data_IF_273247121899
#
_entry.id   IF_273247121899
#
_cell.length_a   1.000
_cell.length_b   1.000
_cell.length_c   1.000
_cell.angle_alpha   90.00
_cell.angle_beta   90.00
_cell.angle_gamma   90.00
#
_symmetry.space_group_name_H-M   'P 1'
#
loop_
_entity.id
_entity.type
_entity.pdbx_description
1 polymer ?
#
# COMPACT_ATOMS: atom_id res chain seq x y z
N UNK A 1 18.57 -8.41 -8.30
CA UNK A 1 17.12 -7.47 -8.09
C UNK A 1 16.31 -7.24 -6.31
N UNK A 2 16.95 -8.01 -5.54
CA UNK A 2 17.29 -7.56 -4.19
C UNK A 2 17.80 -6.08 -3.82
N UNK A 3 19.49 -6.12 -4.58
CA UNK A 3 19.85 -4.55 -4.37
C UNK A 3 18.93 -3.42 -4.72
N UNK A 4 17.48 -3.14 -5.79
CA UNK A 4 17.31 -2.62 -6.79
C UNK A 4 15.76 -2.41 -5.46
N UNK A 5 15.54 -3.49 -4.86
CA UNK A 5 14.07 -3.20 -3.64
C UNK A 5 14.64 -2.60 -2.90
N UNK A 6 16.45 -3.28 -2.19
CA UNK A 6 16.86 -2.25 -0.94
C UNK A 6 16.97 -0.62 -1.17
N UNK A 7 17.14 -0.34 -2.12
CA UNK A 7 17.47 1.11 -2.69
C UNK A 7 15.97 1.87 -2.53
N UNK A 8 14.84 1.39 -2.44
CA UNK A 8 13.28 1.77 -2.85
C UNK A 8 13.00 1.92 -1.37
N UNK A 9 13.22 0.85 -0.61
CA UNK A 9 12.90 0.19 0.69
C UNK A 9 13.91 1.87 1.25
N UNK A 10 15.08 1.82 1.46
CA UNK A 10 15.54 2.98 2.13
C UNK A 10 15.24 4.72 1.57
N UNK A 11 14.71 4.60 0.34
CA UNK A 11 13.82 5.83 -0.20
C UNK A 11 12.57 6.62 0.74
N UNK A 12 11.60 5.13 0.48
CA UNK A 12 10.57 5.02 0.86
C UNK A 12 10.48 5.54 2.63
N UNK A 13 11.37 4.62 3.24
CA UNK A 13 11.62 5.05 4.77
C UNK A 13 12.29 6.42 4.69
N UNK A 14 13.31 6.69 4.20
CA UNK A 14 13.47 8.58 4.18
C UNK A 14 12.16 9.32 4.06
N UNK A 15 11.28 9.06 3.15
CA UNK A 15 9.76 9.63 2.74
C UNK A 15 8.87 9.43 4.15
N UNK A 16 8.94 8.56 4.92
CA UNK A 16 8.25 8.36 6.23
C UNK A 16 8.66 9.28 7.06
N UNK A 17 10.00 9.53 7.17
CA UNK A 17 10.98 10.42 8.08
C UNK A 17 10.41 11.73 8.21
N UNK A 18 10.33 11.77 6.46
CA UNK A 18 9.77 13.44 6.48
C UNK A 18 8.72 13.87 7.18
N UNK A 19 7.81 13.30 6.47
CA UNK A 19 6.16 13.38 7.96
C UNK A 19 6.60 13.45 9.02
N UNK A 20 7.42 13.29 9.70
CA UNK A 20 7.90 12.57 10.65
C UNK A 20 8.71 14.12 11.53
N UNK A 21 9.36 14.53 10.49
CA UNK A 21 10.14 15.65 11.18
C UNK A 21 8.97 16.91 10.96
N UNK A 22 8.22 17.28 9.45
CA UNK A 22 7.92 17.40 9.32
C UNK A 22 6.13 17.97 10.79
N UNK A 23 5.67 17.02 11.27
CA UNK A 23 4.85 16.98 12.60
C UNK A 23 5.89 17.39 13.58
N UNK A 24 6.84 17.12 14.01
CA UNK A 24 7.66 17.21 15.38
C UNK A 24 8.18 18.32 15.27
N UNK A 25 8.85 19.07 14.36
CA UNK A 25 9.84 20.14 14.01
C UNK A 25 9.40 21.44 13.40
N UNK A 26 8.69 20.70 11.76
CA UNK A 26 9.04 21.59 11.09
C UNK A 26 7.47 22.50 11.14
N UNK A 27 7.22 23.13 12.37
CA UNK A 27 5.44 23.96 12.57
C UNK A 27 4.72 23.06 12.50
N UNK A 28 4.30 21.33 12.49
CA UNK A 28 3.22 20.89 12.50
C UNK A 28 2.61 20.66 12.10
N UNK A 29 1.30 19.61 12.04
CA UNK A 29 0.02 19.30 11.12
C UNK A 29 -0.84 19.85 11.83
N UNK A 30 -2.28 19.91 10.93
CA UNK A 30 -3.15 19.90 11.14
C UNK A 30 -3.93 19.01 12.35
N UNK A 31 -4.25 19.35 13.45
CA UNK A 31 -5.24 18.60 14.14
C UNK A 31 -6.63 18.80 14.24
N UNK A 32 -7.86 17.83 13.60
CA UNK A 32 -8.98 17.74 13.73
C UNK A 32 -9.86 18.13 15.21
N UNK A 33 -8.81 17.26 16.63
CA UNK A 33 -10.01 17.38 17.56
C UNK A 33 -9.73 18.90 18.22
N UNK A 34 -8.47 19.39 17.79
CA UNK A 34 -8.80 20.87 18.51
C UNK A 34 -8.10 22.09 17.40
N UNK A 35 -8.78 21.55 16.17
CA UNK A 35 -8.97 22.54 14.70
C UNK A 35 -7.54 23.35 14.94
N UNK A 36 -6.65 22.76 15.28
CA UNK A 36 -5.44 24.26 15.00
C UNK A 36 -3.56 23.24 14.33
N UNK A 37 -2.99 23.94 13.60
CA UNK A 37 -2.13 23.03 13.43
C UNK A 37 -1.10 23.03 14.72
N UNK A 38 -0.39 21.68 15.23
CA UNK A 38 0.23 21.75 16.31
C UNK A 38 1.09 20.67 15.97
N UNK A 39 2.51 20.71 16.93
CA UNK A 39 3.60 20.20 16.88
C UNK A 39 3.07 18.61 17.49
N UNK A 40 3.73 17.40 17.04
CA UNK A 40 3.00 16.58 17.49
C UNK A 40 4.35 15.65 18.26
N UNK A 41 3.82 15.29 19.76
CA UNK A 41 4.94 14.14 20.21
C UNK A 41 4.49 12.77 19.66
N UNK A 42 5.13 12.38 19.26
CA UNK A 42 4.71 10.70 18.78
C UNK A 42 5.00 9.46 19.82
N UNK A 43 3.71 8.58 19.50
CA UNK A 43 3.71 7.38 20.34
C UNK A 43 4.49 6.65 19.97
N UNK A 44 5.67 5.89 20.96
CA UNK A 44 6.91 5.08 19.99
C UNK A 44 6.15 3.83 20.84
N UNK A 45 5.15 3.53 21.80
CA UNK A 45 4.65 1.57 22.23
C UNK A 45 4.69 1.27 21.12
N UNK A 46 5.38 1.12 21.00
CA UNK A 46 5.24 -0.92 19.69
C UNK A 46 3.89 -2.14 20.04
N UNK A 47 3.65 -1.91 21.20
CA UNK A 47 2.12 -2.57 21.53
C UNK A 47 0.61 -1.77 20.70
N UNK A 48 0.77 -0.32 21.17
CA UNK A 48 0.29 0.50 20.71
C UNK A 48 -0.12 0.01 18.85
N UNK A 49 1.31 0.33 18.37
CA UNK A 49 0.90 0.90 17.05
C UNK A 49 0.73 -0.25 15.93
N UNK A 50 1.63 -1.71 16.73
CA UNK A 50 0.97 -3.06 16.00
C UNK A 50 -0.04 -3.43 16.48
N UNK A 51 -0.88 -2.94 16.98
CA UNK A 51 -1.90 -3.42 17.33
C UNK A 51 -3.08 -3.19 16.45
N UNK A 52 -2.90 -1.68 16.51
CA UNK A 52 -3.11 -1.45 14.93
C UNK A 52 -3.72 -2.12 13.61
N UNK A 53 -2.70 -3.16 13.34
CA UNK A 53 -2.39 -4.10 12.23
C UNK A 53 -3.53 -4.87 12.71
N UNK A 54 -3.77 -5.76 13.59
CA UNK A 54 -4.63 -6.56 13.92
C UNK A 54 -6.25 -5.85 14.30
N UNK A 55 -6.31 -4.41 14.38
CA UNK A 55 -7.42 -3.91 14.85
C UNK A 55 -7.77 -3.85 16.04
N UNK A 56 -6.52 -4.13 17.25
CA UNK A 56 -6.79 -3.54 18.47
C UNK A 56 -6.71 -1.92 18.58
N UNK A 57 -7.31 -1.53 18.87
CA UNK A 57 -7.60 -0.02 19.23
C UNK A 57 -7.71 0.27 20.34
N UNK A 58 -7.40 1.40 20.88
CA UNK A 58 -7.53 2.07 22.57
C UNK A 58 -9.34 1.60 23.02
N UNK A 59 -10.13 1.28 21.81
CA UNK A 59 -11.15 1.33 22.05
C UNK A 59 -11.92 0.05 22.01
N UNK A 60 -10.74 -0.91 21.79
CA UNK A 60 -11.38 -2.09 21.88
C UNK A 60 -10.76 -2.27 20.25
N UNK A 61 -11.41 -4.10 19.85
CA UNK A 61 -10.82 -4.86 18.87
C UNK A 61 -12.07 -3.62 17.56
N UNK A 62 -11.51 -3.65 16.78
CA UNK A 62 -12.66 -2.84 14.92
C UNK A 62 -11.91 -3.70 13.84
N UNK A 63 -12.80 -3.78 12.78
CA UNK A 63 -13.29 -3.88 11.70
C UNK A 63 -12.41 -3.48 10.92
N UNK A 64 -12.19 -1.48 11.00
CA UNK A 64 -11.75 -0.96 10.03
C UNK A 64 -10.17 -1.05 10.70
N UNK A 65 -9.82 -1.85 11.27
CA UNK A 65 -8.07 -1.84 11.46
C UNK A 65 -7.15 -0.88 11.87
N UNK A 66 -6.11 -0.45 11.30
CA UNK A 66 -5.56 0.76 11.27
C UNK A 66 -6.16 2.41 11.01
N UNK A 67 -7.27 2.27 10.13
CA UNK A 67 -8.36 3.33 9.90
C UNK A 67 -9.25 3.74 11.66
N UNK A 68 -8.74 2.81 12.01
CA UNK A 68 -9.33 3.58 13.73
C UNK A 68 -8.53 3.97 14.58
N UNK A 69 -7.60 4.56 13.77
CA UNK A 69 -6.47 5.42 14.59
C UNK A 69 -7.71 7.01 14.90
N UNK A 70 -7.10 7.19 16.52
CA UNK A 70 -8.19 8.48 16.66
C UNK A 70 -7.62 9.43 17.64
N UNK A 71 -5.76 9.58 17.01
CA UNK A 71 -4.81 10.91 17.76
C UNK A 71 -3.43 10.58 16.37
N UNK A 72 -3.31 12.32 16.20
CA UNK A 72 -2.28 11.63 16.05
C UNK A 72 -0.54 11.58 16.34
N UNK A 73 -0.35 11.27 17.75
CA UNK A 73 0.26 10.87 18.14
C UNK A 73 0.83 9.75 17.47
N UNK A 74 -0.17 8.68 17.91
CA UNK A 74 -0.03 6.73 16.75
C UNK A 74 0.14 7.26 15.60
N UNK A 75 -0.56 8.30 14.77
CA UNK A 75 0.02 8.51 13.14
C UNK A 75 1.42 8.92 13.29
N UNK A 76 2.10 9.62 13.60
CA UNK A 76 3.61 10.05 13.66
C UNK A 76 4.49 9.09 14.64
N UNK A 77 3.56 8.21 15.34
CA UNK A 77 4.52 7.15 15.93
C UNK A 77 4.51 5.82 15.07
N UNK A 78 3.42 5.66 14.25
CA UNK A 78 3.63 4.56 13.10
C UNK A 78 4.25 4.92 12.14
N UNK A 79 4.65 6.13 11.53
CA UNK A 79 5.08 6.33 10.76
C UNK A 79 7.28 6.55 11.20
N UNK A 80 7.14 6.59 12.59
CA UNK A 80 8.66 6.64 12.76
C UNK A 80 8.49 5.34 12.46
N UNK A 81 7.72 4.02 13.07
CA UNK A 81 7.57 2.66 12.95
C UNK A 81 8.20 2.38 11.40
N UNK A 82 7.54 2.77 10.83
CA UNK A 82 7.61 2.04 8.86
C UNK A 82 8.78 3.16 8.76
N UNK A 83 8.92 3.87 9.01
CA UNK A 83 10.28 4.31 8.74
C UNK A 83 11.54 3.43 9.04
N UNK A 84 11.73 2.86 10.13
CA UNK A 84 12.86 2.16 10.72
C UNK A 84 12.87 0.99 10.01
N UNK A 85 11.54 0.25 9.99
CA UNK A 85 11.56 -0.59 8.76
C UNK A 85 11.90 -0.81 7.58
N UNK A 86 10.99 0.70 7.24
CA UNK A 86 11.74 0.23 5.16
C UNK A 86 13.28 0.67 5.51
N UNK A 87 14.58 1.57 6.44
CA UNK A 87 15.35 1.29 6.21
C UNK A 87 16.36 0.59 6.85
N UNK A 88 16.19 -0.08 7.56
CA UNK A 88 16.41 -1.82 8.03
C UNK A 88 16.52 -2.98 7.29
N UNK A 89 15.47 -3.10 6.74
CA UNK A 89 14.67 -3.96 5.20
C UNK A 89 15.43 -3.45 4.51
N UNK A 90 15.50 -2.23 3.54
CA UNK A 90 16.17 -1.78 2.65
C UNK A 90 17.66 -2.08 2.92
N UNK A 91 17.85 -1.66 3.94
CA UNK A 91 19.93 -2.43 3.93
C UNK A 91 19.94 -3.68 3.99
N UNK A 92 19.26 -4.61 5.29
CA UNK A 92 18.92 -5.59 4.75
C UNK A 92 19.26 -6.39 3.16
N UNK A 93 17.96 -6.23 2.41
CA UNK A 93 18.01 -6.07 0.94
C UNK A 93 19.23 -5.87 0.21
N UNK A 94 19.88 -5.17 0.74
CA UNK A 94 20.85 -4.24 -0.57
C UNK A 94 22.31 -5.52 0.47
N UNK A 95 22.63 -5.64 1.36
CA UNK A 95 23.52 -6.76 1.84
C UNK A 95 23.64 -8.31 1.71
N UNK A 96 21.98 -8.30 1.92
CA UNK A 96 21.50 -10.16 1.31
C UNK A 96 21.38 -10.39 0.26
N UNK A 97 21.22 -11.41 0.08
CA UNK A 97 20.87 -12.31 -1.32
C UNK A 97 19.72 -13.29 -0.67
N UNK A 98 18.88 -13.61 -1.52
CA UNK A 98 17.52 -14.57 -1.52
C UNK A 98 18.00 -16.07 -1.03
N UNK A 99 17.78 -16.81 0.90
CA UNK A 99 17.47 -17.89 0.59
C UNK A 99 17.19 -18.65 0.33
N UNK A 100 17.59 -19.87 0.25
CA UNK A 100 16.85 -21.79 -0.07
C UNK A 100 15.52 -21.40 -0.22
N UNK A 101 14.99 -21.10 0.83
CA UNK A 101 13.61 -21.62 1.00
C UNK A 101 13.02 -20.27 0.16
N UNK A 102 13.25 -18.94 0.05
CA UNK A 102 12.30 -18.32 -0.46
C UNK A 102 12.86 -18.52 -2.37
N UNK A 103 13.51 -19.06 -2.91
CA UNK A 103 14.24 -19.26 -4.35
C UNK A 103 13.17 -20.32 -4.52
N UNK A 104 12.70 -21.70 -3.77
CA UNK A 104 11.69 -22.14 -4.03
C UNK A 104 10.72 -22.27 -4.29
N UNK A 105 10.07 -21.57 -3.45
CA UNK A 105 8.65 -20.87 -3.27
C UNK A 105 8.32 -19.56 -4.49
N UNK A 106 9.21 -19.36 -4.83
CA UNK A 106 8.53 -17.36 -5.67
C UNK A 106 9.27 -18.28 -6.99
N UNK A 107 8.38 -16.97 -7.70
CA UNK A 107 8.87 -17.11 -9.22
C UNK A 107 9.31 -15.95 -9.50
N UNK A 108 10.59 -16.34 -10.36
CA UNK A 108 11.60 -15.37 -10.57
C UNK A 108 12.08 -14.77 -12.26
N UNK A 109 10.53 -14.09 -12.42
CA UNK A 109 10.65 -13.40 -13.57
C UNK A 109 9.99 -12.05 -13.79
N UNK A 110 9.98 -11.09 -14.57
CA UNK A 110 9.54 -10.08 -14.63
C UNK A 110 8.32 -9.74 -14.35
N UNK A 111 7.38 -10.84 -15.11
CA UNK A 111 5.84 -10.83 -14.97
C UNK A 111 5.18 -11.19 -13.38
N UNK A 112 6.09 -11.89 -12.86
CA UNK A 112 6.14 -12.68 -11.45
C UNK A 112 6.18 -10.95 -10.51
N UNK A 113 7.39 -10.42 -10.35
CA UNK A 113 7.25 -9.40 -9.71
C UNK A 113 6.13 -8.06 -9.64
N UNK A 114 6.03 -8.25 -11.26
CA UNK A 114 5.25 -7.45 -11.48
C UNK A 114 3.48 -7.63 -11.33
N UNK A 115 3.38 -8.73 -11.08
CA UNK A 115 1.56 -9.63 -10.43
C UNK A 115 1.90 -9.47 -8.54
N UNK A 116 2.86 -9.79 -8.17
CA UNK A 116 3.52 -9.53 -6.39
C UNK A 116 2.85 -7.75 -6.33
N UNK A 117 3.95 -7.00 -6.95
CA UNK A 117 3.37 -5.44 -6.72
C UNK A 117 1.82 -5.03 -7.23
N UNK A 118 1.48 -5.75 -8.22
CA UNK A 118 -0.36 -5.22 -8.20
C UNK A 118 -0.92 -5.87 -7.21
N UNK A 119 -0.37 -7.10 -6.71
CA UNK A 119 -1.54 -7.62 -5.45
C UNK A 119 -1.34 -6.54 -3.97
N UNK A 120 -0.07 -5.90 -3.63
CA UNK A 120 0.14 -5.36 -2.97
C UNK A 120 -0.59 -3.80 -3.24
N UNK A 121 -0.24 -3.02 -4.49
CA UNK A 121 -1.44 -1.93 -4.79
C UNK A 121 -2.86 -2.47 -4.71
N UNK A 122 -3.61 -3.35 -4.58
CA UNK A 122 -5.14 -3.86 -4.64
C UNK A 122 -5.04 -3.91 -2.95
N UNK A 123 -4.28 -4.65 -2.56
CA UNK A 123 -4.50 -4.16 -0.88
C UNK A 123 -4.34 -2.78 -0.29
N UNK A 124 -3.33 -1.72 -0.68
CA UNK A 124 -3.09 -0.34 -0.21
C UNK A 124 -4.49 0.08 -1.29
N UNK A 125 -5.30 0.06 -1.97
CA UNK A 125 -6.09 0.66 -2.80
C UNK A 125 -7.77 0.84 -2.21
N UNK A 126 -7.68 -0.68 -1.39
CA UNK A 126 -8.60 -0.80 -0.59
C UNK A 126 -8.63 -0.33 0.51
N UNK A 127 -7.50 -0.06 1.29
CA UNK A 127 -6.93 0.43 2.95
C UNK A 127 -7.68 1.52 2.86
N UNK A 128 -6.97 2.09 1.53
CA UNK A 128 -7.00 3.94 1.23
C UNK A 128 -8.74 4.35 1.39
N UNK A 129 -9.23 3.47 1.02
CA UNK A 129 -11.06 3.49 0.33
C UNK A 129 -11.41 3.55 1.93
N UNK A 130 -10.72 2.17 2.44
CA UNK A 130 -11.85 2.33 3.96
C UNK A 130 -11.15 3.77 5.08
N UNK A 131 -9.98 4.07 5.10
CA UNK A 131 -9.04 5.26 5.62
C UNK A 131 -10.34 6.50 5.00
N UNK A 132 -10.03 6.95 3.92
CA UNK A 132 -10.84 7.84 3.13
C UNK A 132 -12.12 7.77 3.99
N UNK A 133 -12.73 6.69 4.31
CA UNK A 133 -14.08 6.70 4.28
C UNK A 133 -14.93 6.75 5.78
N UNK A 134 -13.68 6.64 6.91
CA UNK A 134 -14.10 6.01 7.74
C UNK A 134 -13.19 7.08 8.67
N UNK A 135 -12.22 7.41 8.84
CA UNK A 135 -11.37 8.27 9.62
C UNK A 135 -11.27 10.14 9.50
N UNK A 136 -11.29 10.31 11.10
CA UNK A 136 -11.25 11.51 10.99
C UNK A 136 -10.25 12.26 11.04
N UNK A 137 -9.42 11.50 11.48
CA UNK A 137 -7.66 12.30 11.80
C UNK A 137 -6.57 12.30 10.60
N UNK A 138 -7.01 11.33 9.72
CA UNK A 138 -6.01 11.76 8.73
C UNK A 138 -6.99 11.99 7.44
N UNK A 139 -8.43 12.55 7.47
CA UNK A 139 -8.85 12.90 6.47
C UNK A 139 -10.34 13.24 7.23
N UNK A 140 -10.07 14.75 7.98
CA UNK A 140 -10.48 15.85 8.60
C UNK A 140 -11.97 16.45 7.66
N UNK A 141 -13.58 16.24 8.17
CA UNK A 141 -14.50 16.37 7.74
C UNK A 141 -14.49 17.93 7.55
N UNK A 142 -13.59 18.77 7.99
CA UNK A 142 -13.53 20.20 7.22
C UNK A 142 -12.80 20.27 6.62
N UNK A 143 -11.94 19.37 5.70
CA UNK A 143 -11.19 19.43 4.53
C UNK A 143 -11.90 18.50 3.33
N UNK A 144 -12.67 16.98 3.54
CA UNK A 144 -13.12 16.28 2.76
C UNK A 144 -14.43 16.32 3.28
N UNK A 145 -15.58 16.70 4.06
CA UNK A 145 -16.45 16.44 4.21
C UNK A 145 -17.03 15.70 5.37
N UNK A 146 -18.04 15.30 5.49
CA UNK A 146 -18.97 14.13 7.08
C UNK A 146 -18.87 13.09 6.38
N UNK A 147 -18.48 11.87 7.15
CA UNK A 147 -18.45 10.50 6.95
C UNK A 147 -20.06 10.41 6.52
N UNK A 148 -20.11 9.43 5.64
CA UNK A 148 -21.34 8.97 5.06
C UNK A 148 -22.39 9.98 4.11
N UNK A 149 -21.59 11.28 3.86
CA UNK A 149 -22.35 12.24 2.88
C UNK A 149 -21.37 11.94 1.50
N UNK A 150 -22.53 12.59 0.83
CA UNK A 150 -22.33 12.74 -0.74
C UNK A 150 -20.93 13.88 -1.12
N UNK A 151 -19.65 13.04 -0.32
CA UNK A 151 -19.03 14.45 -0.61
C UNK A 151 -17.43 14.02 -1.25
N UNK A 152 -16.35 14.59 -1.35
CA UNK A 152 -15.05 14.43 -1.91
C UNK A 152 -14.69 12.98 -0.98
N UNK A 153 -14.88 12.82 -0.19
CA UNK A 153 -14.81 11.35 0.39
C UNK A 153 -15.63 9.73 -0.38
N UNK A 154 -16.75 9.86 -0.56
CA UNK A 154 -17.16 9.27 -1.61
C UNK A 154 -16.88 9.15 -2.70
N UNK A 155 -16.24 9.85 -3.48
CA UNK A 155 -15.54 10.02 -4.84
C UNK A 155 -14.15 9.20 -4.24
N UNK A 156 -13.00 9.86 -3.65
CA UNK A 156 -11.78 8.94 -3.43
C UNK A 156 -12.42 7.70 -2.60
N UNK A 157 -13.37 7.27 -2.00
CA UNK A 157 -13.06 5.63 -1.94
C UNK A 157 -13.19 4.54 -3.08
N UNK A 158 -14.87 5.62 -3.55
CA UNK A 158 -14.75 4.84 -5.16
C UNK A 158 -14.01 4.48 -6.17
N UNK A 159 -13.17 5.99 -6.45
CA UNK A 159 -11.97 6.14 -7.24
C UNK A 159 -10.78 4.86 -6.64
N UNK A 160 -10.24 4.87 -5.22
CA UNK A 160 -9.67 3.71 -5.27
C UNK A 160 -9.93 2.48 -4.72
N UNK A 161 -11.19 2.06 -4.31
CA UNK A 161 -11.52 1.02 -4.34
C UNK A 161 -11.79 0.28 -5.68
N UNK A 162 -12.18 1.14 -6.75
CA UNK A 162 -12.08 0.68 -8.27
C UNK A 162 -10.89 0.29 -8.87
N UNK A 163 -9.48 1.23 -8.44
CA UNK A 163 -8.02 0.62 -8.85
C UNK A 163 -7.86 -0.32 -8.37
N UNK A 164 -8.11 -0.50 -6.93
CA UNK A 164 -7.60 -1.82 -6.33
C UNK A 164 -8.48 -3.11 -6.38
N UNK A 165 -9.42 -2.53 -7.12
CA UNK A 165 -10.29 -4.11 -7.98
C UNK A 165 -9.35 -4.11 -8.86
N UNK A 166 -9.20 -3.35 -9.94
CA UNK A 166 -8.55 -3.99 -11.00
C UNK A 166 -7.02 -3.74 -10.95
N UNK A 167 -6.81 -3.14 -9.87
CA UNK A 167 -5.26 -4.11 -9.36
C UNK A 167 -5.09 -5.42 -9.19
N UNK A 168 -6.08 -5.92 -8.40
CA UNK A 168 -6.11 -7.27 -8.04
C UNK A 168 -6.80 -7.96 -9.16
N UNK A 169 -7.40 -8.20 -9.91
CA UNK A 169 -7.67 -8.65 -11.57
C UNK A 169 -6.10 -8.52 -12.47
N UNK A 170 -5.44 -7.29 -12.30
CA UNK A 170 -4.29 -7.88 -12.68
C UNK A 170 -3.44 -8.50 -12.28
N UNK A 171 -3.20 -8.68 -10.98
CA UNK A 171 -2.52 -9.70 -10.08
C UNK A 171 -3.14 -10.84 -10.70
N UNK A 172 -4.30 -11.52 -10.85
CA UNK A 172 -4.40 -12.37 -10.80
C UNK A 172 -3.99 -13.32 -11.57
N UNK A 173 -4.35 -12.00 -12.94
CA UNK A 173 -4.09 -12.86 -14.78
C UNK A 173 -2.58 -13.00 -14.67
N UNK A 174 -1.85 -11.50 -14.38
CA UNK A 174 -0.29 -11.87 -14.45
C UNK A 174 0.50 -13.02 -13.47
N UNK A 175 0.11 -13.26 -12.47
CA UNK A 175 0.45 -14.52 -11.36
C UNK A 175 -0.15 -15.47 -12.29
N UNK A 176 -1.28 -15.79 -13.05
CA UNK A 176 -1.78 -17.24 -13.54
C UNK A 176 -0.70 -17.30 -14.92
N UNK A 177 -0.52 -16.18 -15.30
CA UNK A 177 0.61 -16.07 -16.79
C UNK A 177 1.72 -16.81 -16.17
N UNK A 178 2.61 -15.81 -15.03
CA UNK A 178 3.51 -16.41 -14.76
C UNK A 178 3.86 -18.10 -14.33
N UNK A 179 3.16 -18.67 -13.33
CA UNK A 179 2.82 -19.93 -13.16
C UNK A 179 2.36 -20.41 -14.45
N UNK A 180 2.16 -20.01 -15.61
CA UNK A 180 1.46 -20.88 -16.61
C UNK A 180 3.02 -20.92 -17.60
N UNK A 181 3.87 -19.81 -17.33
CA UNK A 181 5.01 -20.04 -18.71
C UNK A 181 6.28 -20.98 -17.32
N UNK A 182 6.31 -20.99 -16.01
CA UNK A 182 7.07 -21.85 -15.41
C UNK A 182 6.78 -23.61 -15.69
N UNK A 183 4.99 -23.50 -16.28
CA UNK A 183 5.18 -24.92 -16.43
C UNK A 183 4.92 -25.57 -18.17
N UNK A 184 5.73 -24.65 -18.63
CA UNK A 184 5.76 -24.58 -20.55
C UNK A 184 4.09 -24.24 -20.67
N UNK A 185 3.48 -24.40 -20.36
CA UNK A 185 1.98 -24.24 -20.80
C UNK A 185 1.61 -23.33 -21.78
N UNK A 186 1.08 -23.36 -22.78
CA UNK A 186 0.44 -22.42 -23.55
C UNK A 186 -0.67 -21.94 -23.61
N UNK A 187 -0.63 -20.75 -22.98
CA UNK A 187 -2.06 -19.86 -22.73
C UNK A 187 -2.67 -19.02 -23.83
N UNK A 188 -3.45 -18.89 -24.36
CA UNK A 188 -3.91 -18.11 -25.52
C UNK A 188 -3.87 -16.71 -24.89
N UNK A 189 -3.51 -16.15 -25.56
CA UNK A 189 -4.03 -14.60 -24.45
C UNK A 189 -4.69 -13.74 -25.64
N UNK A 190 -5.71 -13.00 -24.97
CA UNK A 190 -6.40 -12.37 -25.66
C UNK A 190 -6.29 -11.73 -27.29
N UNK A 191 -4.97 -11.13 -27.21
CA UNK A 191 -4.26 -11.04 -28.75
C UNK A 191 -4.30 -12.11 -29.60
N UNK A 192 -3.99 -13.15 -28.51
CA UNK A 192 -3.73 -14.31 -29.63
C UNK A 192 -5.02 -14.93 -30.21
N UNK A 193 -6.24 -14.89 -29.19
CA UNK A 193 -7.90 -15.36 -29.44
C UNK A 193 -8.33 -13.75 -30.70
N UNK A 194 -7.79 -12.57 -30.77
CA UNK A 194 -8.64 -11.45 -31.47
C UNK A 194 -7.65 -11.79 -32.71
N UNK A 195 -5.93 -12.11 -33.20
CA UNK A 195 -5.34 -12.48 -33.70
C UNK A 195 -5.67 -13.94 -34.56
N UNK A 196 -6.39 -14.82 -33.91
CA UNK A 196 -7.01 -16.07 -34.58
C UNK A 196 -8.13 -15.35 -35.63
N UNK A 197 -8.78 -14.27 -35.43
CA UNK A 197 -9.30 -13.76 -36.54
C UNK A 197 -9.30 -12.95 -37.78
N UNK A 198 -7.82 -12.17 -37.83
CA UNK A 198 -7.48 -11.44 -38.44
C UNK A 198 -6.87 -12.08 -39.54
N UNK A 199 -7.80 -11.85 -40.69
CA UNK A 199 -7.27 -12.64 -41.84
C UNK A 199 -5.87 -11.84 -42.07
N UNK A 200 -4.30 -12.38 -42.69
CA UNK A 200 -3.40 -12.03 -43.48
C UNK A 200 -3.87 -11.34 -44.63
N UNK A 201 -3.85 -9.78 -44.45
CA UNK A 201 -3.70 -8.95 -45.49
C UNK A 201 -2.64 -9.57 -46.31
N UNK A 202 -2.55 -10.16 -47.57
CA UNK A 202 -2.03 -10.44 -48.62
C UNK A 202 -1.59 -9.16 -49.41
N UNK A 203 -0.19 -8.96 -49.52
CA UNK A 203 0.43 -7.60 -50.41
C UNK A 203 -0.12 -8.42 -51.86
N UNK A 204 -0.46 -7.07 -52.36
CA UNK A 204 -1.35 -6.88 -54.03
C UNK A 204 0.51 -7.38 -54.78
#
# INVERSE_FOLDING_TARGET
MTTILGIHLVLLGVGASLLVVKATTLGGIYDPLIEQVRLVQPNLDPARILGYLFGFSPNGWTITGMASVDNLEDVIGGHVWVSLLCIGGGLFHIISKPTGWAKQILIWSGEAYLSYSLGALAIAGFSVAVFVSTNEIVYPSVFYGPIGSNSVRAALASVHAGLGFLALVGHLWHAYRARAATRKVFYGTFFDFMAKNVAPIRPA
#
